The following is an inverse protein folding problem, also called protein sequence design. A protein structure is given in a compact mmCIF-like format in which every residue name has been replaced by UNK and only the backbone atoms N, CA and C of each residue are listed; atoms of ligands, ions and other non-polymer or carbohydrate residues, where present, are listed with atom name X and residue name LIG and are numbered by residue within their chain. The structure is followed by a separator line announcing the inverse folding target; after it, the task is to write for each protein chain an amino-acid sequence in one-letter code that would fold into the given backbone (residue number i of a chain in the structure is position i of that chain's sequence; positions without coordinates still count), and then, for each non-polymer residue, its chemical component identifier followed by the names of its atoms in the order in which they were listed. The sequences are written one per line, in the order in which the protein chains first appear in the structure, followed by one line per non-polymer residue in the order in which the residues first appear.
data_IF_515724693456
#
_entry.id   IF_515724693456
#
_cell.length_a   1.000
_cell.length_b   1.000
_cell.length_c   1.000
_cell.angle_alpha   90.00
_cell.angle_beta   90.00
_cell.angle_gamma   90.00
#
_symmetry.space_group_name_H-M   'P 1'
#
loop_
_entity.id
_entity.type
_entity.pdbx_description
1 polymer ?
#
# COMPACT_ATOMS: atom_id res chain seq x y z
N UNK A 1 6.73 -57.82 -1.94
CA UNK A 1 7.95 -56.54 -2.58
C UNK A 1 7.08 -55.45 -2.64
N UNK A 2 7.60 -55.14 -1.10
CA UNK A 2 7.53 -53.68 -1.41
C UNK A 2 8.41 -52.18 -1.68
N UNK A 3 8.18 -51.67 -2.99
CA UNK A 3 8.90 -50.51 -3.04
C UNK A 3 9.16 -49.44 -2.33
N UNK A 4 9.69 -49.18 -1.88
CA UNK A 4 9.94 -47.53 -0.81
C UNK A 4 10.72 -46.51 -1.81
N UNK A 5 9.57 -45.64 -2.14
CA UNK A 5 10.19 -44.77 -2.47
C UNK A 5 10.66 -43.53 -2.19
N UNK A 6 11.88 -43.47 -2.23
CA UNK A 6 13.03 -42.01 -1.76
C UNK A 6 12.53 -40.85 -1.81
N UNK A 7 11.55 -39.85 -1.37
CA UNK A 7 11.96 -38.96 -1.71
C UNK A 7 13.23 -38.04 -1.59
N UNK A 8 14.47 -37.62 -2.42
CA UNK A 8 15.22 -36.53 -2.52
C UNK A 8 15.20 -35.39 -2.06
N UNK A 9 15.27 -35.22 -0.89
CA UNK A 9 15.35 -33.22 -0.65
C UNK A 9 16.53 -32.63 -1.01
N UNK A 10 16.84 -32.02 -2.31
CA UNK A 10 17.39 -31.20 -2.63
C UNK A 10 17.99 -30.21 -1.72
N UNK A 11 19.78 -30.45 -1.80
CA UNK A 11 20.20 -29.64 -0.77
C UNK A 11 20.20 -27.81 -1.26
N UNK A 12 20.01 -26.82 -0.16
CA UNK A 12 19.50 -25.13 -0.78
C UNK A 12 21.11 -24.75 -1.76
N UNK A 13 20.65 -23.70 -2.54
CA UNK A 13 21.81 -23.43 -3.58
C UNK A 13 22.70 -22.41 -3.01
N UNK A 14 23.67 -23.02 -3.02
CA UNK A 14 24.90 -21.90 -2.30
C UNK A 14 24.75 -20.85 -2.22
N UNK A 15 24.48 -20.50 -3.44
CA UNK A 15 24.40 -18.74 -3.81
C UNK A 15 23.24 -18.30 -2.59
N UNK A 16 21.96 -18.59 -2.96
CA UNK A 16 21.45 -17.53 -1.56
C UNK A 16 21.74 -18.02 0.01
N UNK A 17 22.65 -18.98 0.21
CA UNK A 17 23.40 -18.86 1.73
C UNK A 17 24.07 -17.86 1.69
N UNK A 18 24.89 -17.68 0.31
CA UNK A 18 25.88 -16.59 0.29
C UNK A 18 25.38 -15.45 0.70
N UNK A 19 24.51 -15.08 -0.06
CA UNK A 19 23.95 -13.70 -0.08
C UNK A 19 23.43 -13.31 1.34
N UNK A 20 22.60 -14.25 1.52
CA UNK A 20 22.31 -13.84 2.72
C UNK A 20 23.29 -13.66 4.16
N UNK A 21 24.26 -14.38 4.06
CA UNK A 21 25.49 -14.13 4.75
C UNK A 21 26.30 -12.76 4.49
N UNK A 22 25.97 -12.37 3.24
CA UNK A 22 26.77 -10.99 3.58
C UNK A 22 25.63 -9.85 3.43
N UNK A 23 24.60 -10.00 3.54
CA UNK A 23 23.58 -8.69 3.64
C UNK A 23 23.74 -9.02 5.25
N UNK A 24 23.43 -10.10 6.00
CA UNK A 24 23.76 -10.23 7.97
C UNK A 24 25.19 -9.81 8.14
N UNK A 25 26.13 -9.73 7.40
CA UNK A 25 27.54 -9.07 8.02
C UNK A 25 27.03 -7.71 7.93
N UNK A 26 26.65 -7.18 6.64
CA UNK A 26 26.44 -5.83 6.61
C UNK A 26 25.65 -5.13 7.35
N UNK A 27 24.39 -5.61 7.81
CA UNK A 27 23.75 -5.51 9.63
C UNK A 27 24.42 -5.47 10.41
N UNK A 28 25.01 -6.31 10.77
CA UNK A 28 25.98 -6.66 11.75
C UNK A 28 27.23 -5.06 12.11
N UNK A 29 27.39 -4.89 10.93
CA UNK A 29 28.89 -4.25 10.58
C UNK A 29 28.14 -2.23 11.08
N UNK A 30 26.89 -2.33 10.58
CA UNK A 30 26.19 -1.08 10.95
C UNK A 30 25.78 -1.25 12.22
N UNK A 31 24.96 -1.81 12.94
CA UNK A 31 25.18 -2.01 13.72
C UNK A 31 26.01 -1.55 15.29
N UNK A 32 26.99 -2.50 14.87
CA UNK A 32 28.56 -1.99 15.87
C UNK A 32 28.87 -0.56 15.55
N UNK A 33 28.59 0.06 14.54
CA UNK A 33 29.69 1.41 13.94
C UNK A 33 28.68 2.50 14.86
N UNK A 34 27.08 2.33 15.08
CA UNK A 34 26.41 3.02 15.73
C UNK A 34 26.57 3.05 17.11
N UNK A 35 26.97 1.93 18.12
CA UNK A 35 27.34 1.67 19.76
C UNK A 35 28.48 2.27 20.08
N UNK A 36 29.67 3.58 19.26
CA UNK A 36 30.81 3.89 19.44
C UNK A 36 30.69 5.91 19.67
N UNK A 37 29.38 6.23 20.05
CA UNK A 37 29.18 7.48 20.37
C UNK A 37 28.63 7.97 21.40
N UNK A 38 29.27 7.77 22.89
CA UNK A 38 28.34 8.46 24.10
C UNK A 38 29.67 8.34 24.38
N UNK A 39 30.15 9.63 25.21
CA UNK A 39 30.67 10.36 25.31
C UNK A 39 30.84 11.41 26.38
N UNK A 40 30.07 11.72 26.88
CA UNK A 40 30.97 12.60 27.87
C UNK A 40 29.81 13.30 29.29
N UNK A 41 30.02 12.95 30.06
CA UNK A 41 29.31 13.55 31.00
C UNK A 41 29.71 14.90 31.52
N UNK A 42 28.84 16.05 31.74
CA UNK A 42 29.28 16.85 32.59
C UNK A 42 28.56 17.52 33.59
N UNK A 43 28.99 17.77 34.60
CA UNK A 43 28.94 17.35 36.11
C UNK A 43 27.69 18.65 36.39
N UNK A 44 26.83 18.32 37.15
CA UNK A 44 25.16 18.97 37.75
C UNK A 44 26.05 20.06 37.93
N UNK A 45 25.34 21.20 38.27
CA UNK A 45 25.45 22.09 39.40
C UNK A 45 23.81 21.74 39.76
N UNK A 46 24.04 22.07 40.95
CA UNK A 46 22.48 21.58 42.04
C UNK A 46 21.58 22.86 42.33
N UNK A 47 20.91 22.79 41.34
CA UNK A 47 19.70 23.64 41.17
C UNK A 47 18.52 23.15 42.63
N UNK A 48 18.16 23.73 43.50
CA UNK A 48 17.24 23.99 44.11
C UNK A 48 16.17 23.04 43.82
N UNK A 49 15.84 22.31 44.89
CA UNK A 49 14.62 20.88 44.49
C UNK A 49 13.15 21.46 44.45
N UNK A 50 13.01 21.99 43.11
CA UNK A 50 11.71 22.48 43.18
C UNK A 50 10.81 21.13 42.81
N UNK A 51 9.63 20.69 43.85
CA UNK A 51 8.89 19.63 44.28
C UNK A 51 8.39 19.45 42.75
N UNK A 52 8.80 18.41 42.40
CA UNK A 52 8.76 18.08 40.89
C UNK A 52 7.02 17.94 40.75
N UNK A 53 6.38 18.43 39.57
CA UNK A 53 5.17 18.61 39.22
C UNK A 53 4.49 16.80 39.17
N UNK A 54 3.41 16.38 39.92
CA UNK A 54 2.51 15.27 39.77
C UNK A 54 3.12 14.66 39.20
N UNK A 55 3.51 13.28 38.32
CA UNK A 55 3.58 12.70 37.24
C UNK A 55 2.07 12.42 36.31
N UNK A 56 2.36 13.31 35.53
CA UNK A 56 1.19 13.35 34.59
C UNK A 56 0.39 11.82 34.30
N UNK A 57 -0.63 11.52 35.07
CA UNK A 57 -1.28 9.74 35.12
C UNK A 57 -1.15 9.61 33.48
N UNK A 58 -0.13 8.71 33.11
CA UNK A 58 -0.39 7.23 31.93
C UNK A 58 -1.41 6.98 31.51
N UNK A 59 -2.07 8.04 30.61
CA UNK A 59 -3.69 6.90 30.20
C UNK A 59 -3.04 6.22 29.24
N UNK A 60 -3.58 4.56 29.69
CA UNK A 60 -3.17 3.78 28.61
C UNK A 60 -4.41 3.48 27.42
N UNK A 61 -5.65 4.25 26.79
CA UNK A 61 -6.24 4.51 26.64
C UNK A 61 -5.85 5.97 25.51
N UNK A 62 -6.40 6.05 24.27
CA UNK A 62 -6.43 6.67 22.97
C UNK A 62 -7.61 6.23 22.10
N UNK A 63 -7.94 7.26 21.24
CA UNK A 63 -8.74 6.85 19.90
C UNK A 63 -8.46 8.04 18.85
N UNK A 64 -7.14 7.61 18.11
CA UNK A 64 -7.87 8.54 16.76
C UNK A 64 -8.54 8.32 15.47
N UNK A 65 -9.32 8.87 15.28
CA UNK A 65 -10.17 9.26 13.84
C UNK A 65 -10.17 10.21 13.53
N UNK A 66 -10.54 10.19 12.10
CA UNK A 66 -10.59 11.40 11.10
C UNK A 66 -11.23 10.99 9.34
N UNK A 67 -11.43 12.05 8.99
CA UNK A 67 -12.07 12.09 7.34
C UNK A 67 -11.24 12.79 6.52
N UNK A 68 -11.29 12.78 5.34
CA UNK A 68 -11.05 13.23 3.91
C UNK A 68 -11.83 13.17 3.41
N UNK A 69 -11.77 14.40 2.14
CA UNK A 69 -12.01 14.29 0.88
C UNK A 69 -10.98 14.94 0.00
N UNK A 70 -10.75 13.45 -1.12
CA UNK A 70 -10.07 14.16 -2.05
C UNK A 70 -10.20 14.07 -3.51
N UNK A 71 -9.44 14.97 -4.22
CA UNK A 71 -9.83 15.06 -6.08
C UNK A 71 -9.92 13.83 -6.72
N UNK A 72 -8.97 13.27 -6.02
CA UNK A 72 -8.51 11.98 -6.53
C UNK A 72 -8.25 10.46 -5.25
N UNK A 73 -8.60 9.19 -5.36
CA UNK A 73 -7.57 8.33 -4.35
C UNK A 73 -6.69 7.58 -5.16
N UNK A 74 -5.53 7.76 -4.89
CA UNK A 74 -4.14 7.00 -5.35
C UNK A 74 -3.69 6.13 -4.26
N UNK A 75 -3.62 4.74 -4.71
CA UNK A 75 -2.91 4.25 -3.94
C UNK A 75 -1.74 4.02 -4.70
N UNK A 76 -0.25 3.44 -4.46
CA UNK A 76 0.39 3.11 -5.23
C UNK A 76 1.09 3.83 -6.76
N UNK A 77 0.72 4.88 -7.24
CA UNK A 77 0.63 5.49 -8.46
C UNK A 77 -0.72 5.08 -9.55
N UNK A 78 -1.65 4.59 -8.83
CA UNK A 78 -2.63 3.88 -9.17
C UNK A 78 -3.91 4.47 -8.76
N UNK A 79 -4.65 5.25 -9.82
CA UNK A 79 -6.16 5.33 -9.35
C UNK A 79 -6.75 4.46 -8.58
N UNK A 80 -8.16 4.83 -7.38
CA UNK A 80 -8.77 3.63 -6.78
C UNK A 80 -10.11 3.99 -7.31
N UNK A 81 -10.36 5.76 -7.56
CA UNK A 81 -11.89 5.98 -7.74
C UNK A 81 -11.70 6.81 -9.24
N UNK A 82 -11.31 6.51 -10.32
CA UNK A 82 -11.16 6.32 -11.16
C UNK A 82 -11.39 8.28 -11.82
N UNK A 83 -10.27 8.73 -11.59
CA UNK A 83 -9.54 10.08 -11.21
C UNK A 83 -11.02 11.02 -10.68
N UNK A 84 -12.21 10.55 -10.11
CA UNK A 84 -12.79 11.05 -9.32
C UNK A 84 -13.05 11.53 -7.96
N UNK A 85 -13.69 12.43 -7.41
CA UNK A 85 -13.64 12.46 -5.66
C UNK A 85 -13.97 11.16 -4.70
N UNK A 86 -13.06 11.18 -4.06
CA UNK A 86 -13.03 10.28 -3.04
C UNK A 86 -13.22 10.33 -1.49
N UNK A 87 -14.14 10.35 -0.70
CA UNK A 87 -14.28 10.84 0.80
C UNK A 87 -13.60 9.29 1.47
N UNK A 88 -13.09 9.26 2.60
CA UNK A 88 -12.74 8.50 3.53
C UNK A 88 -12.73 8.81 4.83
N UNK A 89 -12.80 7.75 5.68
CA UNK A 89 -12.48 8.21 6.96
C UNK A 89 -11.84 6.53 8.02
N UNK A 90 -11.73 6.78 9.04
CA UNK A 90 -11.20 5.66 9.92
C UNK A 90 -11.04 6.34 11.61
N UNK A 91 -11.47 5.23 11.92
CA UNK A 91 -11.23 4.80 13.70
C UNK A 91 -10.17 3.77 13.97
N UNK A 92 -9.51 3.84 15.04
CA UNK A 92 -8.13 3.76 15.64
C UNK A 92 -8.37 3.84 16.88
N UNK A 93 -8.80 3.10 17.72
CA UNK A 93 -8.17 2.84 19.27
C UNK A 93 -6.68 2.18 18.88
N UNK A 94 -6.16 3.01 20.36
CA UNK A 94 -4.59 2.82 20.79
C UNK A 94 -4.39 2.18 22.04
N UNK A 95 -3.42 1.42 22.68
CA UNK A 95 -3.24 0.98 23.32
C UNK A 95 -2.29 1.42 24.35
N UNK A 96 -1.80 2.07 25.02
CA UNK A 96 -0.14 2.44 25.36
C UNK A 96 0.05 1.93 26.28
N UNK A 97 0.84 0.70 25.93
CA UNK A 97 1.50 -0.02 26.98
C UNK A 97 2.79 0.49 27.60
N UNK A 98 3.75 1.41 27.20
CA UNK A 98 4.27 2.22 27.45
C UNK A 98 4.28 3.79 26.80
N UNK A 99 5.23 4.28 27.06
CA UNK A 99 5.44 6.11 26.85
C UNK A 99 6.30 5.23 25.37
N UNK A 100 7.15 4.44 24.92
CA UNK A 100 7.64 3.57 23.81
C UNK A 100 6.73 2.37 23.01
N UNK A 101 5.57 1.96 23.77
CA UNK A 101 4.88 1.21 22.81
C UNK A 101 3.67 1.04 22.80
N UNK A 102 2.95 1.38 21.72
CA UNK A 102 1.73 1.64 21.17
C UNK A 102 1.22 0.21 20.71
N UNK A 103 0.31 -0.54 20.83
CA UNK A 103 -1.06 -1.47 20.23
C UNK A 103 -1.96 -0.66 19.39
N UNK A 104 -2.25 -1.27 18.85
CA UNK A 104 -3.33 -0.42 17.99
C UNK A 104 -3.92 -1.21 17.01
N UNK A 105 -5.55 -0.90 16.78
CA UNK A 105 -6.34 -1.51 15.62
C UNK A 105 -7.23 -0.64 15.03
N UNK A 106 -7.51 -0.96 14.01
CA UNK A 106 -8.65 0.04 13.04
C UNK A 106 -9.50 -0.64 11.82
N UNK A 107 -10.30 0.31 12.02
CA UNK A 107 -11.14 0.19 10.78
C UNK A 107 -11.18 1.65 10.04
N UNK A 108 -11.00 1.51 8.57
CA UNK A 108 -11.14 2.52 7.59
C UNK A 108 -12.21 2.26 6.63
N UNK A 109 -12.39 3.39 5.64
CA UNK A 109 -12.86 3.02 4.64
C UNK A 109 -12.70 4.43 3.47
N UNK A 110 -13.02 3.88 1.89
CA UNK A 110 -13.01 4.89 1.44
C UNK A 110 -13.84 4.18 0.24
N UNK A 111 -14.76 5.46 -0.67
CA UNK A 111 -15.04 5.28 -2.06
C UNK A 111 -14.37 5.30 -2.88
N UNK A 112 -14.43 4.21 -3.54
CA UNK A 112 -13.68 3.83 -5.01
C UNK A 112 -14.63 3.26 -6.26
N UNK A 113 -14.14 3.07 -7.36
CA UNK A 113 -15.01 3.30 -8.59
C UNK A 113 -13.71 1.93 -9.35
N UNK A 114 -14.40 0.27 -8.76
CA UNK A 114 -13.18 -0.54 -8.78
C UNK A 114 -13.80 -1.13 -10.34
N UNK A 115 -13.40 -1.74 -11.06
CA UNK A 115 -13.80 -2.49 -12.30
C UNK A 115 -14.89 -3.66 -12.01
N UNK A 116 -15.10 -4.11 -11.04
CA UNK A 116 -15.91 -5.39 -10.00
C UNK A 116 -16.88 -4.13 -9.63
N UNK A 117 -17.13 -2.88 -9.92
CA UNK A 117 -18.23 -2.42 -9.50
C UNK A 117 -18.35 -2.50 -7.17
N UNK A 118 -17.63 -2.93 -7.07
CA UNK A 118 -17.69 -3.10 -5.30
C UNK A 118 -17.56 -1.53 -4.92
N UNK A 119 -18.67 -1.67 -3.77
CA UNK A 119 -19.27 -0.77 -2.91
C UNK A 119 -18.43 0.49 -2.55
N UNK A 120 -17.44 0.10 -1.78
CA UNK A 120 -16.35 0.81 -0.91
C UNK A 120 -15.20 -0.34 -0.63
N UNK A 121 -13.81 0.49 -0.42
CA UNK A 121 -12.82 -0.26 0.18
C UNK A 121 -12.96 -0.47 1.87
N UNK A 122 -13.21 -0.97 2.82
CA UNK A 122 -13.15 -1.48 4.02
C UNK A 122 -12.04 -1.77 4.36
N UNK A 123 -10.74 -1.00 5.32
CA UNK A 123 -10.23 -2.28 5.69
C UNK A 123 -9.84 -2.04 7.05
N UNK A 124 -9.53 -3.24 7.81
CA UNK A 124 -9.43 -3.69 9.38
C UNK A 124 -7.58 -3.83 9.00
N UNK A 125 -7.13 -3.03 10.03
CA UNK A 125 -6.19 -3.44 10.36
C UNK A 125 -5.65 -3.37 12.09
N UNK A 126 -4.07 -3.77 11.67
CA UNK A 126 -3.61 -3.78 13.46
C UNK A 126 -2.27 -4.43 13.98
N UNK A 127 -1.63 -3.39 14.83
CA UNK A 127 -0.34 -4.04 14.80
C UNK A 127 0.32 -2.95 16.32
N UNK A 128 1.75 -3.05 15.94
CA UNK A 128 2.82 -2.54 17.34
C UNK A 128 3.33 -1.73 16.77
N UNK A 129 3.74 -0.51 17.45
CA UNK A 129 4.31 0.69 17.09
C UNK A 129 5.41 1.19 18.50
N UNK A 130 6.64 0.05 18.52
CA UNK A 130 7.37 0.59 19.48
C UNK A 130 8.74 1.84 18.99
N UNK A 131 8.74 2.59 19.92
CA UNK A 131 10.01 3.66 19.46
C UNK A 131 10.91 3.66 20.34
N UNK A 132 11.99 3.45 19.70
CA UNK A 132 13.56 3.63 20.27
C UNK A 132 14.64 4.99 19.88
N UNK A 133 14.46 5.95 20.77
CA UNK A 133 15.33 7.48 20.90
C UNK A 133 14.33 7.98 19.33
N UNK A 134 15.08 8.36 18.37
CA UNK A 134 15.15 9.35 17.14
C UNK A 134 14.00 8.09 16.23
N UNK A 135 13.91 6.51 16.80
CA UNK A 135 13.41 5.97 15.52
C UNK A 135 12.24 5.45 15.86
N UNK A 136 11.00 5.90 15.43
CA UNK A 136 9.07 4.86 15.49
C UNK A 136 9.61 3.98 14.16
N UNK A 137 9.03 3.16 15.08
CA UNK A 137 8.65 1.70 14.21
C UNK A 137 6.94 1.21 13.55
N UNK A 138 6.64 0.88 13.34
CA UNK A 138 5.21 0.18 12.85
C UNK A 138 5.18 -1.06 12.16
N UNK A 139 4.66 -2.33 13.33
CA UNK A 139 4.56 -3.65 12.06
C UNK A 139 3.31 -3.86 12.49
N UNK A 140 2.18 -4.25 11.34
CA UNK A 140 1.12 -5.07 11.37
C UNK A 140 0.72 -5.58 10.41
N UNK A 141 -0.67 -6.02 10.31
CA UNK A 141 -1.26 -6.53 9.12
C UNK A 141 -1.98 -5.64 8.85
N UNK A 142 -2.79 -5.10 7.43
CA UNK A 142 -3.59 -4.38 6.74
C UNK A 142 -4.01 -5.66 5.80
N UNK A 143 -5.92 -5.54 6.12
CA UNK A 143 -6.61 -6.27 5.18
C UNK A 143 -7.56 -5.01 4.35
N UNK A 144 -7.73 -5.55 3.19
CA UNK A 144 -8.30 -4.69 2.50
C UNK A 144 -9.73 -5.55 1.16
N UNK A 145 -10.80 -4.95 2.48
CA UNK A 145 -12.39 -5.37 1.86
C UNK A 145 -12.95 -5.23 0.64
N UNK A 146 -13.22 -5.21 -0.41
CA UNK A 146 -14.17 -5.09 -1.54
C UNK A 146 -15.41 -5.71 -1.35
N UNK A 147 -16.53 -4.86 -0.26
CA UNK A 147 -18.07 -5.58 -0.75
C UNK A 147 -18.48 -5.42 -1.50
N UNK A 148 -19.56 -6.03 -1.87
CA UNK A 148 -20.50 -6.01 -3.36
C UNK A 148 -19.90 -5.80 -4.27
N UNK A 149 -18.89 -6.74 -4.72
CA UNK A 149 -18.03 -6.54 -5.90
C UNK A 149 -18.93 -7.58 -6.75
N UNK A 150 -19.16 -7.58 -7.92
CA UNK A 150 -19.56 -8.32 -9.37
C UNK A 150 -18.13 -8.82 -10.09
N UNK A 151 -18.29 -10.48 -10.37
CA UNK A 151 -17.65 -11.04 -11.30
C UNK A 151 -17.55 -10.85 -12.95
N UNK A 152 -16.75 -10.01 -13.54
CA UNK A 152 -16.86 -9.90 -14.88
C UNK A 152 -15.68 -10.69 -15.28
N UNK A 153 -16.64 -10.85 -17.05
CA UNK A 153 -15.33 -12.13 -17.70
C UNK A 153 -15.80 -11.79 -19.45
N UNK A 154 -14.75 -11.88 -19.59
CA UNK A 154 -14.54 -11.11 -21.50
C UNK A 154 -15.26 -12.27 -22.42
N UNK A 155 -15.46 -13.21 -21.94
CA UNK A 155 -15.66 -14.24 -22.92
C UNK A 155 -17.24 -15.14 -21.71
N UNK A 156 -18.13 -15.48 -22.53
CA UNK A 156 -18.90 -16.81 -21.17
C UNK A 156 -18.17 -18.15 -21.10
N UNK A 157 -17.30 -18.26 -21.24
CA UNK A 157 -15.66 -19.62 -21.02
C UNK A 157 -15.28 -19.55 -20.38
N UNK A 158 -14.83 -20.24 -19.38
CA UNK A 158 -13.29 -20.36 -18.94
C UNK A 158 -12.11 -20.44 -19.60
N UNK A 159 -10.77 -20.40 -19.76
CA UNK A 159 -9.75 -20.64 -20.19
C UNK A 159 -9.77 -22.48 -20.79
N UNK A 160 -10.67 -23.16 -20.23
CA UNK A 160 -10.76 -24.46 -20.78
C UNK A 160 -11.96 -25.00 -21.65
N UNK A 161 -12.84 -23.85 -21.88
CA UNK A 161 -13.39 -23.27 -22.63
C UNK A 161 -14.88 -24.20 -21.69
N UNK A 162 -14.83 -24.00 -20.54
CA UNK A 162 -16.37 -24.88 -19.59
C UNK A 162 -17.31 -23.70 -19.87
N UNK A 163 -18.54 -23.71 -19.90
CA UNK A 163 -19.36 -22.64 -19.11
C UNK A 163 -18.92 -21.84 -17.64
N UNK A 164 -18.70 -20.80 -18.12
CA UNK A 164 -18.75 -20.08 -16.76
C UNK A 164 -19.72 -19.92 -15.69
N UNK A 165 -19.26 -20.52 -14.27
CA UNK A 165 -20.54 -20.18 -13.04
C UNK A 165 -21.46 -19.50 -13.28
N UNK A 166 -22.50 -18.98 -13.23
CA UNK A 166 -23.78 -18.19 -13.18
C UNK A 166 -23.30 -16.66 -12.88
N UNK A 167 -22.45 -16.93 -12.03
CA UNK A 167 -21.91 -15.58 -11.31
C UNK A 167 -21.40 -14.64 -12.61
N UNK A 168 -20.32 -14.97 -13.36
CA UNK A 168 -19.58 -14.46 -14.38
C UNK A 168 -20.22 -14.71 -15.74
N UNK A 169 -20.67 -15.13 -16.15
CA UNK A 169 -21.66 -15.88 -17.59
C UNK A 169 -22.15 -14.53 -18.83
N UNK A 170 -22.61 -13.65 -17.74
CA UNK A 170 -23.44 -12.88 -18.23
C UNK A 170 -23.10 -11.04 -17.91
N UNK A 171 -22.16 -10.77 -17.26
CA UNK A 171 -21.48 -9.69 -17.09
C UNK A 171 -19.97 -9.72 -17.93
N UNK A 172 -20.39 -9.07 -18.59
CA UNK A 172 -18.94 -8.33 -19.63
C UNK A 172 -18.94 -6.89 -19.13
N UNK A 173 -17.28 -6.59 -19.35
CA UNK A 173 -16.68 -5.53 -19.64
C UNK A 173 -16.43 -5.01 -21.15
N UNK A 174 -17.33 -3.81 -21.40
CA UNK A 174 -17.42 -3.45 -22.51
C UNK A 174 -15.80 -3.56 -23.71
N UNK A 175 -14.87 -3.60 -22.57
CA UNK A 175 -13.58 -3.71 -23.08
C UNK A 175 -12.97 -4.85 -23.35
N UNK A 176 -14.06 -6.19 -22.78
CA UNK A 176 -13.71 -7.13 -22.54
C UNK A 176 -12.16 -7.77 -21.55
N UNK A 177 -11.88 -7.13 -20.84
CA UNK A 177 -11.49 -7.58 -19.76
C UNK A 177 -11.99 -8.08 -18.79
N UNK A 178 -10.94 -8.93 -17.73
CA UNK A 178 -11.93 -9.59 -16.71
C UNK A 178 -11.33 -9.10 -15.15
N UNK A 179 -12.38 -9.88 -14.63
CA UNK A 179 -12.29 -9.52 -13.18
C UNK A 179 -12.88 -10.28 -12.05
N UNK A 180 -11.98 -10.40 -11.00
CA UNK A 180 -13.34 -11.35 -10.28
C UNK A 180 -14.19 -10.50 -9.30
N UNK A 181 -15.48 -10.82 -8.75
CA UNK A 181 -16.16 -10.58 -7.66
C UNK A 181 -15.51 -10.23 -6.60
N UNK A 182 -14.81 -11.02 -6.14
CA UNK A 182 -14.19 -10.99 -4.51
C UNK A 182 -12.58 -10.18 -5.02
N UNK A 183 -12.22 -9.22 -4.48
CA UNK A 183 -11.13 -8.88 -4.85
C UNK A 183 -10.09 -8.47 -2.79
N UNK A 184 -10.71 -8.84 -2.08
CA UNK A 184 -10.34 -9.00 -0.88
C UNK A 184 -9.01 -8.99 -0.35
N UNK A 185 -7.65 -8.88 -0.33
CA UNK A 185 -6.65 -9.61 0.23
C UNK A 185 -5.90 -8.71 1.22
N UNK A 186 -4.78 -9.24 2.05
CA UNK A 186 -4.13 -8.54 3.09
C UNK A 186 -2.58 -8.91 2.99
N UNK A 187 -2.20 -7.68 3.44
CA UNK A 187 -0.64 -7.17 3.61
C UNK A 187 -0.18 -7.55 4.83
N UNK A 188 0.95 -8.03 5.17
CA UNK A 188 2.14 -7.80 6.50
C UNK A 188 3.05 -6.86 6.10
N UNK A 189 3.33 -5.67 6.94
CA UNK A 189 3.92 -4.06 6.63
C UNK A 189 5.06 -4.51 8.23
N UNK A 190 5.75 -3.84 7.39
CA UNK A 190 7.04 -3.15 8.62
C UNK A 190 7.33 -1.78 7.96
N UNK A 191 7.19 -0.42 9.19
CA UNK A 191 7.40 0.75 8.48
C UNK A 191 8.88 1.03 9.57
N UNK A 192 9.25 1.99 9.11
CA UNK A 192 10.41 2.79 10.29
C UNK A 192 10.39 3.70 9.69
N UNK A 193 10.62 5.05 10.78
CA UNK A 193 10.84 6.49 10.68
C UNK A 193 11.50 7.29 11.51
N UNK A 194 12.56 7.31 11.27
CA UNK A 194 13.81 8.32 11.76
C UNK A 194 13.84 10.12 11.69
N UNK A 195 13.75 10.22 13.06
CA UNK A 195 13.93 12.24 13.38
C UNK A 195 15.08 12.31 13.25
N UNK A 196 15.44 12.79 11.86
CA UNK A 196 16.94 13.56 12.28
C UNK A 196 17.07 14.77 12.71
N UNK A 197 16.00 15.47 12.65
CA UNK A 197 15.40 16.65 13.73
C UNK A 197 13.99 17.23 13.71
N UNK A 198 13.90 18.29 14.40
CA UNK A 198 12.62 19.27 14.35
C UNK A 198 11.76 19.26 12.71
N UNK A 199 12.91 19.58 11.52
CA UNK A 199 12.30 20.27 10.60
C UNK A 199 12.28 18.62 9.62
N UNK A 200 13.12 17.72 9.78
CA UNK A 200 13.46 16.45 8.91
C UNK A 200 13.31 15.01 9.67
N UNK A 201 12.26 14.49 8.62
CA UNK A 201 11.69 12.89 9.17
C UNK A 201 12.33 12.51 7.39
N UNK A 202 12.88 11.25 7.64
CA UNK A 202 12.73 9.75 6.57
C UNK A 202 12.61 8.83 6.96
N UNK A 203 12.03 8.01 6.54
CA UNK A 203 11.43 6.74 6.28
C UNK A 203 11.97 5.73 5.20
N UNK A 204 11.20 4.33 5.52
CA UNK A 204 11.05 3.18 5.11
C UNK A 204 10.03 2.69 5.44
N UNK A 205 9.43 2.47 4.37
CA UNK A 205 8.08 0.88 4.20
C UNK A 205 8.59 -0.11 3.79
N UNK A 206 8.17 -1.31 4.01
CA UNK A 206 7.70 -2.63 3.16
C UNK A 206 6.42 -3.26 3.86
N UNK A 207 5.73 -4.09 2.41
CA UNK A 207 4.49 -4.34 2.53
C UNK A 207 4.84 -5.94 1.62
N UNK A 208 4.17 -6.45 2.08
CA UNK A 208 4.09 -7.91 1.33
C UNK A 208 2.69 -8.70 1.97
N UNK A 209 2.10 -9.35 0.46
CA UNK A 209 0.59 -10.08 -0.01
C UNK A 209 1.04 -11.29 -0.48
N UNK A 210 0.87 -12.69 -0.26
CA UNK A 210 1.26 -13.84 -0.83
C UNK A 210 -0.25 -13.48 -2.07
N UNK A 211 -1.37 -12.95 -1.92
CA UNK A 211 -2.16 -12.69 -3.05
C UNK A 211 -2.77 -11.61 -3.32
N UNK A 212 -1.96 -10.77 -4.17
CA UNK A 212 -2.53 -9.57 -3.85
C UNK A 212 -3.74 -9.35 -4.43
N UNK A 213 -4.34 -8.39 -4.17
CA UNK A 213 -5.77 -8.27 -4.66
C UNK A 213 -6.82 -9.91 -5.39
N UNK A 214 -6.57 -10.79 -5.04
CA UNK A 214 -7.18 -11.76 -4.76
C UNK A 214 -6.83 -12.36 -6.51
N UNK A 215 -5.57 -12.03 -7.18
CA UNK A 215 -5.41 -12.10 -8.13
C UNK A 215 -4.32 -13.93 -8.31
N UNK A 216 -4.03 -14.32 -7.12
CA UNK A 216 -2.88 -15.53 -7.29
C UNK A 216 -1.89 -14.44 -7.57
N UNK A 217 -1.62 -14.05 -7.94
CA UNK A 217 -0.11 -13.19 -7.64
C UNK A 217 0.16 -12.83 -6.56
N UNK A 218 1.83 -13.08 -5.76
CA UNK A 218 2.08 -12.19 -5.04
C UNK A 218 2.50 -10.81 -5.27
N UNK A 219 2.42 -9.52 -3.87
CA UNK A 219 2.93 -8.88 -3.90
C UNK A 219 3.72 -7.92 -3.39
N UNK A 220 4.37 -7.73 -3.39
CA UNK A 220 5.83 -6.76 -2.57
C UNK A 220 6.07 -5.21 -2.65
N UNK A 221 5.95 -4.13 -1.95
CA UNK A 221 5.91 -2.95 -1.92
C UNK A 221 7.19 -2.56 -0.89
N UNK A 222 7.95 -1.71 -1.66
CA UNK A 222 9.22 -1.20 -1.10
C UNK A 222 9.29 0.48 -1.14
N UNK A 223 9.06 1.20 -0.20
CA UNK A 223 9.61 3.00 -0.09
C UNK A 223 10.49 3.15 0.68
N UNK A 224 11.02 4.60 0.16
CA UNK A 224 11.44 5.58 0.59
C UNK A 224 11.07 6.49 1.13
N UNK A 225 10.71 7.12 2.37
CA UNK A 225 9.99 8.75 2.04
C UNK A 225 10.86 9.55 2.98
N UNK A 226 10.60 11.05 2.72
CA UNK A 226 11.15 11.91 3.22
C UNK A 226 10.10 12.99 3.52
N UNK A 227 10.50 13.87 4.74
CA UNK A 227 9.58 14.95 4.71
C UNK A 227 10.70 15.72 5.51
N UNK A 228 9.73 17.16 5.26
CA UNK A 228 9.98 18.76 5.85
C UNK A 228 9.04 18.88 6.38
N UNK A 229 9.13 19.66 7.53
CA UNK A 229 8.62 20.27 8.43
C UNK A 229 8.81 21.77 8.90
N UNK A 230 8.43 23.33 8.13
CA UNK A 230 8.15 23.88 8.36
C UNK A 230 8.62 24.76 9.70
N UNK A 231 9.66 25.46 10.33
CA UNK A 231 9.39 25.80 11.75
C UNK A 231 8.07 26.63 11.78
N UNK A 232 8.02 26.77 12.81
CA UNK A 232 6.68 26.85 13.65
C UNK A 232 6.38 28.34 13.28
N UNK A 233 7.25 29.03 13.56
CA UNK A 233 7.89 30.59 13.31
C UNK A 233 7.38 30.92 11.98
N UNK A 234 7.29 30.25 11.42
CA UNK A 234 6.93 30.65 9.59
C UNK A 234 6.32 31.64 9.60
N UNK A 235 4.74 31.26 9.72
CA UNK A 235 3.90 31.56 9.63
C UNK A 235 3.00 32.51 11.03
N UNK A 236 4.51 32.68 11.62
CA UNK A 236 4.22 34.08 12.82
C UNK A 236 3.23 32.99 14.15
N UNK A 237 2.33 34.20 14.71
CA UNK A 237 1.16 33.61 15.83
C UNK A 237 -0.10 32.96 14.88
N UNK A 238 -0.08 32.35 13.30
CA UNK A 238 -1.39 32.25 13.36
C UNK A 238 -1.75 31.17 13.48
N UNK A 239 -0.56 29.94 14.08
CA UNK A 239 -1.18 28.59 14.06
C UNK A 239 -0.96 27.74 12.80
N UNK A 240 -0.75 28.26 11.61
CA UNK A 240 -0.64 28.07 10.32
C UNK A 240 0.85 27.01 10.33
N UNK A 241 0.71 25.59 9.85
CA UNK A 241 1.70 24.76 9.76
C UNK A 241 2.08 24.59 8.58
N UNK A 242 3.49 23.85 7.71
CA UNK A 242 3.33 23.99 6.62
C UNK A 242 4.91 22.45 6.79
N UNK A 243 4.23 21.42 5.56
CA UNK A 243 5.24 20.53 5.21
C UNK A 243 5.44 20.43 3.90
N UNK A 244 6.49 19.66 3.51
CA UNK A 244 6.71 19.24 2.65
C UNK A 244 7.19 17.71 2.42
N UNK A 245 6.51 16.86 1.55
CA UNK A 245 6.80 15.04 1.42
C UNK A 245 6.81 15.23 0.47
N UNK A 246 7.79 13.43 0.39
CA UNK A 246 7.57 13.15 -0.96
C UNK A 246 8.06 11.47 -0.20
N UNK A 247 7.90 10.66 -1.66
CA UNK A 247 7.81 9.15 -1.61
C UNK A 247 8.48 8.87 -2.81
N UNK A 248 9.33 7.73 -3.31
CA UNK A 248 10.07 6.59 -4.07
C UNK A 248 9.19 5.09 -3.44
N UNK A 249 8.80 4.31 -4.59
CA UNK A 249 8.46 2.78 -4.18
C UNK A 249 8.71 2.33 -5.11
N UNK A 250 8.87 1.08 -5.00
CA UNK A 250 8.57 -0.34 -5.94
C UNK A 250 7.93 -1.10 -5.52
N UNK A 251 6.77 -1.56 -6.43
CA UNK A 251 5.94 -2.98 -6.25
C UNK A 251 6.64 -3.67 -7.31
N UNK A 252 6.63 -5.01 -6.85
CA UNK A 252 6.89 -6.49 -7.73
C UNK A 252 5.68 -7.17 -7.54
N UNK A 253 5.38 -7.92 -8.39
CA UNK A 253 4.31 -8.54 -8.84
C UNK A 253 4.77 -10.25 -8.85
N UNK A 254 4.41 -11.19 -9.22
CA UNK A 254 4.18 -12.42 -9.25
C UNK A 254 2.89 -12.48 -10.84
N UNK A 255 2.99 -13.48 -10.68
CA UNK A 255 2.18 -14.27 -11.70
C UNK A 255 0.94 -14.66 -10.95
N UNK A 256 -0.56 -13.88 -11.91
CA UNK A 256 -1.84 -14.14 -11.72
C UNK A 256 -1.72 -16.24 -11.68
N UNK A 257 -3.44 -16.00 -10.94
CA UNK A 257 -3.89 -17.48 -11.63
C UNK A 257 -4.79 -17.39 -12.89
N UNK A 258 -4.65 -18.86 -13.23
CA UNK A 258 -5.57 -18.96 -14.92
C UNK A 258 -6.37 -17.83 -15.19
N UNK A 259 -7.70 -17.62 -14.05
CA UNK A 259 -8.92 -16.91 -14.07
C UNK A 259 -8.30 -15.60 -15.04
N UNK A 260 -7.34 -14.91 -14.72
CA UNK A 260 -7.06 -13.66 -15.47
C UNK A 260 -6.04 -13.90 -16.89
N UNK A 261 -5.62 -15.36 -16.96
CA UNK A 261 -5.04 -15.34 -18.00
C UNK A 261 -5.79 -16.08 -19.48
N UNK A 262 -6.86 -16.02 -18.92
CA UNK A 262 -7.91 -16.69 -19.91
C UNK A 262 -8.25 -14.97 -21.12
N UNK A 263 -8.59 -15.78 -22.59
CA UNK A 263 -8.68 -14.80 -23.28
C UNK A 263 -10.42 -14.68 -23.79
N UNK A 264 -10.99 -13.65 -23.74
CA UNK A 264 -11.90 -13.16 -24.30
C UNK A 264 -12.52 -13.25 -25.50
N UNK A 265 -11.19 -13.02 -26.68
CA UNK A 265 -11.98 -13.52 -27.74
C UNK A 265 -11.82 -14.46 -28.84
N UNK A 266 -11.50 -15.63 -27.79
CA UNK A 266 -11.99 -17.16 -28.90
C UNK A 266 -12.68 -17.70 -27.14
N UNK A 267 -13.70 -17.49 -26.95
CA UNK A 267 -14.44 -18.57 -26.77
C UNK A 267 -14.99 -20.05 -26.81
N UNK A 268 -14.15 -20.89 -25.72
CA UNK A 268 -13.53 -22.58 -25.92
C UNK A 268 -12.31 -22.40 -25.98
N UNK A 269 -11.84 -21.96 -26.27
CA UNK A 269 -9.94 -21.70 -26.35
C UNK A 269 -9.17 -21.27 -25.08
N UNK A 270 -8.60 -22.06 -24.70
CA UNK A 270 -7.56 -21.76 -23.57
C UNK A 270 -6.66 -20.53 -23.59
N UNK A 271 -6.79 -19.72 -22.64
CA UNK A 271 -6.21 -18.64 -23.48
C UNK A 271 -4.74 -18.49 -23.57
N UNK A 272 -3.99 -17.78 -24.34
CA UNK A 272 -2.51 -17.93 -24.62
C UNK A 272 -1.80 -18.03 -23.02
N UNK A 273 -2.31 -17.81 -21.94
CA UNK A 273 -1.48 -17.50 -20.79
C UNK A 273 -2.29 -18.97 -19.73
N UNK A 274 -2.25 -20.07 -19.56
CA UNK A 274 -3.32 -21.10 -18.94
C UNK A 274 -2.58 -20.98 -17.75
N UNK A 275 -1.35 -20.60 -16.87
CA UNK A 275 -0.71 -20.65 -15.83
C UNK A 275 -0.88 -19.13 -15.43
N UNK A 276 -1.66 -18.25 -15.55
CA UNK A 276 -1.87 -17.07 -15.28
C UNK A 276 -0.85 -15.97 -16.28
N UNK A 277 -1.16 -14.75 -15.76
CA UNK A 277 0.19 -13.53 -16.34
C UNK A 277 1.21 -13.05 -15.46
N UNK A 278 1.97 -13.05 -16.01
CA UNK A 278 3.11 -12.38 -14.94
C UNK A 278 2.97 -10.65 -15.18
N UNK A 279 2.77 -10.19 -14.03
CA UNK A 279 2.62 -8.76 -13.97
C UNK A 279 3.73 -7.90 -14.07
N UNK A 280 3.88 -6.77 -14.50
CA UNK A 280 4.66 -6.12 -14.58
C UNK A 280 5.39 -5.26 -13.03
N UNK A 281 6.83 -5.65 -12.95
CA UNK A 281 6.93 -4.57 -11.84
C UNK A 281 6.98 -3.07 -12.07
N UNK A 282 6.64 -2.28 -11.54
CA UNK A 282 6.68 -1.15 -11.75
C UNK A 282 7.60 0.19 -10.32
N UNK A 283 7.83 1.12 -10.81
CA UNK A 283 8.01 2.20 -9.55
C UNK A 283 6.77 3.24 -9.47
N UNK A 284 7.27 3.70 -8.32
CA UNK A 284 5.88 5.22 -8.21
C UNK A 284 6.81 6.21 -7.21
N UNK A 285 6.05 7.14 -7.80
CA UNK A 285 6.63 8.56 -6.77
C UNK A 285 5.43 9.64 -6.52
N UNK A 286 5.89 10.06 -5.78
CA UNK A 286 4.96 11.28 -4.92
C UNK A 286 5.68 12.78 -4.22
N UNK A 287 5.79 13.81 -4.85
CA UNK A 287 5.45 15.08 -3.70
C UNK A 287 4.43 15.61 -3.77
N UNK A 288 4.87 16.41 -2.44
CA UNK A 288 3.23 17.29 -1.82
C UNK A 288 3.51 18.46 -0.89
N UNK A 289 2.58 19.65 -0.94
CA UNK A 289 2.98 20.39 0.09
C UNK A 289 1.65 20.37 1.20
N UNK A 290 2.06 20.11 2.24
CA UNK A 290 0.90 20.65 2.71
C UNK A 290 0.71 21.34 3.79
N UNK A 291 -0.68 21.96 4.17
CA UNK A 291 -0.50 23.09 4.99
C UNK A 291 -1.42 22.42 6.23
N UNK A 292 -1.32 22.71 7.66
CA UNK A 292 -1.99 22.32 8.79
C UNK A 292 -2.39 23.43 9.58
N UNK A 293 -3.68 23.74 9.75
CA UNK A 293 -4.75 24.31 10.61
C UNK A 293 -4.86 23.50 11.98
N UNK A 294 -5.05 23.24 13.25
CA UNK A 294 -5.67 22.70 14.47
C UNK A 294 -5.45 21.28 13.33
N UNK A 295 -6.75 20.61 13.68
CA UNK A 295 -7.28 19.17 13.27
C UNK A 295 -7.05 19.07 11.80
N UNK A 296 -7.05 20.16 10.70
CA UNK A 296 -7.16 20.19 9.43
C UNK A 296 -5.93 20.42 8.79
N UNK A 297 -6.23 19.68 7.33
CA UNK A 297 -4.89 19.61 6.53
C UNK A 297 -5.24 19.81 5.35
N UNK A 298 -4.63 20.58 4.43
CA UNK A 298 -5.04 20.84 3.07
C UNK A 298 -3.76 20.04 2.60
N UNK A 299 -3.51 18.75 1.58
CA UNK A 299 -2.66 18.79 0.97
C UNK A 299 -2.50 18.43 -0.65
N UNK A 300 -1.71 19.20 -1.22
CA UNK A 300 -1.48 19.30 -3.07
C UNK A 300 -0.17 18.19 -3.41
N UNK A 301 -0.65 17.50 -4.04
CA UNK A 301 0.34 16.35 -4.00
C UNK A 301 0.29 16.14 -5.58
N UNK A 302 1.40 16.03 -5.96
CA UNK A 302 1.61 15.19 -7.54
C UNK A 302 1.94 13.51 -7.37
N UNK A 303 1.35 13.18 -7.85
CA UNK A 303 1.65 11.17 -8.23
C UNK A 303 1.78 10.72 -9.18
N UNK A 304 2.80 10.10 -9.36
CA UNK A 304 3.35 9.47 -10.73
C UNK A 304 3.67 7.89 -10.42
N UNK A 305 4.10 7.20 -12.00
CA UNK A 305 4.64 5.99 -12.00
C UNK A 305 5.20 5.43 -13.42
N UNK A 306 5.88 4.64 -13.42
CA UNK A 306 6.56 4.48 -14.51
C UNK A 306 5.28 3.13 -15.48
N UNK A 307 4.70 2.49 -15.01
CA UNK A 307 3.76 1.63 -15.35
C UNK A 307 3.32 2.22 -16.68
N UNK A 308 3.50 0.70 -17.54
CA UNK A 308 2.63 0.83 -19.18
C UNK A 308 1.48 1.25 -18.80
N UNK A 309 0.64 1.99 -20.17
CA UNK A 309 -0.44 1.82 -19.54
C UNK A 309 -1.23 0.66 -20.35
N UNK A 310 -0.25 0.05 -20.76
CA UNK A 310 -0.96 -1.74 -21.46
C UNK A 310 -0.67 -2.78 -20.03
N UNK A 311 0.27 -2.72 -19.27
CA UNK A 311 0.45 -3.36 -18.14
C UNK A 311 -0.25 -2.82 -17.01
N UNK A 312 -0.74 -1.59 -16.82
CA UNK A 312 -1.78 -0.84 -16.39
C UNK A 312 -3.24 -1.13 -16.40
N UNK A 313 -3.52 -1.09 -17.34
CA UNK A 313 -4.75 -2.19 -17.88
C UNK A 313 -4.91 -3.75 -17.08
N UNK A 314 -3.41 -4.34 -17.65
CA UNK A 314 -3.80 -6.03 -17.45
C UNK A 314 -3.97 -5.89 -16.04
N UNK A 315 -3.25 -5.19 -15.33
CA UNK A 315 -3.35 -5.28 -13.52
C UNK A 315 -4.61 -4.81 -12.58
N UNK A 316 -5.26 -3.59 -13.44
CA UNK A 316 -6.21 -2.95 -13.18
C UNK A 316 -7.54 -3.16 -13.66
N UNK A 317 -7.83 -3.92 -15.03
CA UNK A 317 -8.56 -4.54 -15.47
C UNK A 317 -10.09 -3.08 -15.71
N UNK A 318 -9.07 -1.78 -16.18
CA UNK A 318 -10.07 -0.43 -16.12
C UNK A 318 -11.45 -0.64 -16.99
N UNK A 319 -12.43 -0.38 -16.28
CA UNK A 319 -13.82 -0.38 -17.03
C UNK A 319 -13.50 0.37 -18.47
N UNK A 320 -13.18 1.78 -17.89
CA UNK A 320 -13.22 3.14 -19.13
C UNK A 320 -11.87 2.89 -19.84
N UNK A 321 -11.15 1.80 -19.94
CA UNK A 321 -9.94 1.57 -20.98
C UNK A 321 -10.28 1.78 -22.32
N UNK A 322 -10.25 2.60 -23.72
CA UNK A 322 -10.64 2.01 -24.90
C UNK A 322 -9.12 2.16 -25.83
N UNK A 323 -9.50 1.24 -26.51
CA UNK A 323 -8.51 1.13 -27.67
C UNK A 323 -9.43 -0.08 -29.33
N UNK A 324 -8.77 0.13 -30.23
CA UNK A 324 -9.34 -0.89 -30.81
C UNK A 324 -8.80 -2.59 -30.37
N UNK A 325 -10.38 -3.01 -29.72
CA UNK A 325 -10.12 -4.14 -29.72
C UNK A 325 -10.12 -5.26 -30.77
N UNK A 326 -9.01 -5.20 -31.46
CA UNK A 326 -8.78 -6.18 -32.85
C UNK A 326 -8.65 -7.80 -32.60
N UNK A 327 -9.29 -8.04 -31.89
CA UNK A 327 -9.76 -9.69 -31.08
C UNK A 327 -8.65 -10.97 -32.08
N UNK A 328 -7.92 -10.36 -33.39
CA UNK A 328 -7.44 -11.24 -34.16
C UNK A 328 -5.93 -10.80 -34.43
N UNK A 329 -4.83 -10.01 -34.53
CA UNK A 329 -3.70 -9.82 -34.57
C UNK A 329 -2.84 -10.42 -33.13
N UNK A 330 -3.32 -11.54 -32.93
CA UNK A 330 -2.30 -12.00 -32.06
C UNK A 330 -0.88 -11.60 -31.83
N UNK A 331 -0.78 -10.35 -31.57
CA UNK A 331 -0.01 -9.65 -30.46
C UNK A 331 -0.69 -9.27 -29.50
N UNK A 332 -1.03 -10.06 -28.78
CA UNK A 332 -1.28 -9.52 -27.05
C UNK A 332 -0.64 -9.13 -26.28
N UNK A 333 -0.27 -8.20 -25.75
CA UNK A 333 0.43 -7.70 -24.76
C UNK A 333 0.81 -8.68 -23.60
N UNK A 334 -1.04 -8.75 -23.22
CA UNK A 334 -0.94 -9.62 -22.02
C UNK A 334 -2.25 -10.57 -22.59
N UNK A 335 -2.99 -11.67 -21.56
CA UNK A 335 -4.57 -11.85 -21.93
C UNK A 335 -5.17 -11.43 -21.76
N UNK A 336 -4.98 -10.31 -20.79
CA UNK A 336 -6.72 -9.36 -20.24
C UNK A 336 -6.82 -8.72 -21.41
N UNK A 337 -5.84 -7.77 -22.04
CA UNK A 337 -5.68 -6.95 -22.75
C UNK A 337 -4.45 -7.18 -24.28
N UNK A 338 -5.18 -8.26 -24.98
CA UNK A 338 -4.44 -8.63 -26.29
C UNK A 338 -4.44 -8.05 -27.17
N UNK A 339 -5.43 -6.97 -27.22
CA UNK A 339 -5.13 -5.69 -28.01
C UNK A 339 -4.29 -4.53 -27.76
N UNK A 340 -3.55 -4.38 -26.68
CA UNK A 340 -3.17 -3.07 -26.56
C UNK A 340 -3.58 -1.86 -25.69
N UNK A 341 -5.05 -2.17 -25.21
CA UNK A 341 -5.66 -1.39 -24.74
C UNK A 341 -5.39 -0.60 -23.66
N UNK A 342 -5.20 0.92 -23.43
CA UNK A 342 -3.96 1.28 -22.72
C UNK A 342 -5.36 1.81 -21.36
N UNK A 343 -5.03 1.76 -20.18
CA UNK A 343 -5.47 2.13 -19.02
C UNK A 343 -4.85 3.58 -18.47
N UNK A 344 -5.38 4.68 -18.11
CA UNK A 344 -5.44 5.68 -17.59
C UNK A 344 -5.19 6.12 -15.99
N UNK A 345 -5.36 4.80 -15.48
CA UNK A 345 -5.50 4.85 -13.79
C UNK A 345 -3.94 4.58 -13.21
N UNK A 346 -3.04 4.77 -14.46
CA UNK A 346 -1.43 4.53 -13.99
C UNK A 346 -1.16 5.85 -14.65
N UNK A 347 0.02 6.80 -13.75
CA UNK A 347 0.81 7.31 -14.25
C UNK A 347 0.59 9.07 -13.52
N UNK A 348 0.49 10.03 -14.41
CA UNK A 348 0.74 11.35 -13.47
C UNK A 348 -0.38 11.96 -13.45
N UNK A 349 -0.98 12.44 -12.13
CA UNK A 349 -2.12 13.02 -11.49
C UNK A 349 -1.64 13.88 -10.61
N UNK A 350 -2.45 15.08 -10.42
CA UNK A 350 -2.35 15.90 -9.42
C UNK A 350 -3.89 15.44 -7.97
N UNK A 351 -3.27 15.89 -6.82
CA UNK A 351 -4.49 15.27 -5.75
C UNK A 351 -4.44 16.35 -4.93
N UNK A 352 -5.47 17.01 -4.69
CA UNK A 352 -5.82 18.05 -3.74
C UNK A 352 -6.72 17.06 -2.51
N UNK A 353 -6.54 17.50 -1.48
CA UNK A 353 -6.95 16.56 -0.41
C UNK A 353 -7.22 17.29 0.62
N UNK A 354 -8.08 17.10 1.42
CA UNK A 354 -8.80 17.88 2.81
C UNK A 354 -8.98 17.42 3.87
N UNK A 355 -8.53 16.96 5.19
CA UNK A 355 -8.41 16.03 6.03
C UNK A 355 -8.59 16.87 7.22
N UNK A 356 -9.27 15.90 8.24
CA UNK A 356 -9.59 16.38 9.49
C UNK A 356 -8.70 15.12 10.50
N UNK A 357 -8.37 15.02 11.07
CA UNK A 357 -7.46 14.24 12.16
C UNK A 357 -7.66 14.35 13.70
N UNK A 358 -7.96 13.66 14.36
CA UNK A 358 -8.43 13.70 15.70
C UNK A 358 -7.65 12.75 16.66
N UNK A 359 -7.28 13.26 17.76
CA UNK A 359 -7.33 11.98 18.86
C UNK A 359 -8.04 12.43 20.20
N UNK A 360 -8.33 11.50 21.18
CA UNK A 360 -9.39 11.19 22.10
C UNK A 360 -8.46 12.46 23.04
N UNK A 361 -7.44 11.83 23.57
CA UNK A 361 -6.44 12.78 24.74
C UNK A 361 -6.26 13.52 24.04
N UNK A 362 -6.06 14.21 23.07
CA UNK A 362 -5.56 15.74 22.49
C UNK A 362 -6.77 16.59 22.08
N UNK A 363 -8.25 16.11 21.73
CA UNK A 363 -8.78 17.26 21.21
C UNK A 363 -10.42 17.03 21.93
N UNK A 364 -10.73 16.41 23.17
CA UNK A 364 -11.49 15.67 23.56
C UNK A 364 -11.86 15.94 24.99
N UNK A 365 -10.48 16.26 25.34
CA UNK A 365 -9.88 16.38 26.98
C UNK A 365 -9.96 17.70 27.21
#
# INVERSE_FOLDING_TARGET
MQSVIALSLGAPNRTVLTVMGIVMKKLALLATALAMISGSAVAADMRVAYKAPPPVAFDPWDIAFGSSIASNYVFRGITQSNHKPSVSAYFEPRYNVSKDLQLYVGLAGASIAFANRAAAEIDVYGGIRPTFGAFAFDFGVWGYLYPGGTCHYGAPFDAAGAPLSNECATNFLVNGNVIKKNLNFFEAYAKVNYTVNDMFTIGATEYYSPNFLNTGAWGNYASITGKFTAPSSTFGSSGLGMYISGEFGRQWLGTSDSFYGTSFTNPGFAGPFPNGIDYADYNTWNIGVGFTYKVFTLDIRYSDTDLSKGDCNAFTSDFAARGNINAFTGTSVTAINPTGVGSSWCGATGIVKLSADLTAMTNLK
#
